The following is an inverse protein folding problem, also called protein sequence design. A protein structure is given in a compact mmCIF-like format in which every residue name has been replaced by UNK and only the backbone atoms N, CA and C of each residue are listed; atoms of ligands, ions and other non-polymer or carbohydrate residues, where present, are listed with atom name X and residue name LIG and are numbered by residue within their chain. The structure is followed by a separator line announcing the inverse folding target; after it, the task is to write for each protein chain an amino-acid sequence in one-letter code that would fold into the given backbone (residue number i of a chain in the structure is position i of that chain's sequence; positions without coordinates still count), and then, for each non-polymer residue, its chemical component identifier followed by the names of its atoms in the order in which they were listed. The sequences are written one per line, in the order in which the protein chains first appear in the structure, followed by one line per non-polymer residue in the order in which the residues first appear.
data_IF_378632469832
#
_entry.id   IF_378632469832
#
_cell.length_a   1.000
_cell.length_b   1.000
_cell.length_c   1.000
_cell.angle_alpha   90.00
_cell.angle_beta   90.00
_cell.angle_gamma   90.00
#
_symmetry.space_group_name_H-M   'P 1'
#
loop_
_entity.id
_entity.type
_entity.pdbx_description
1 polymer ?
#
# COMPACT_ATOMS: atom_id res chain seq x y z
N UNK A 1 -3.45 7.01 23.42
CA UNK A 1 -3.02 6.07 22.21
C UNK A 1 -1.48 6.14 22.09
N UNK A 2 -1.05 5.14 22.18
CA UNK A 2 0.42 5.06 22.54
C UNK A 2 1.58 5.08 21.18
N UNK A 3 2.08 6.15 21.18
CA UNK A 3 2.92 6.44 19.83
C UNK A 3 3.60 4.53 19.11
N UNK A 4 3.31 4.45 18.45
CA UNK A 4 4.28 3.28 17.97
C UNK A 4 5.68 4.43 17.45
N UNK A 5 6.58 4.00 18.50
CA UNK A 5 7.64 4.60 18.52
C UNK A 5 8.10 4.73 16.73
N UNK A 6 9.22 5.94 16.72
CA UNK A 6 9.71 6.09 15.27
C UNK A 6 10.96 5.25 15.32
N UNK A 7 11.76 5.04 16.56
CA UNK A 7 12.77 4.21 16.77
C UNK A 7 12.15 2.62 16.05
N UNK A 8 11.24 2.26 16.72
CA UNK A 8 10.68 0.87 15.93
C UNK A 8 10.50 0.98 14.62
N UNK A 9 10.09 1.95 14.01
CA UNK A 9 9.50 2.57 12.27
C UNK A 9 11.20 1.99 11.98
N UNK A 10 12.14 2.63 12.42
CA UNK A 10 13.43 2.70 11.62
C UNK A 10 13.98 1.51 11.83
N UNK A 11 14.06 0.66 13.13
CA UNK A 11 14.35 -0.90 12.88
C UNK A 11 14.01 -1.72 11.75
N UNK A 12 12.26 -1.54 12.13
CA UNK A 12 11.62 -2.48 11.11
C UNK A 12 12.00 -1.98 9.50
N UNK A 13 12.30 -0.76 9.19
CA UNK A 13 12.87 -0.47 7.86
C UNK A 13 14.30 -0.81 7.67
N UNK A 14 15.13 -1.00 8.37
CA UNK A 14 16.08 -1.62 8.33
C UNK A 14 16.08 -3.48 7.93
N UNK A 15 15.58 -4.12 8.77
CA UNK A 15 15.50 -5.56 9.02
C UNK A 15 14.56 -5.70 7.12
N UNK A 16 13.99 -5.05 6.72
CA UNK A 16 13.79 -4.70 5.73
C UNK A 16 14.69 -4.93 4.26
N UNK A 17 15.96 -4.00 4.55
CA UNK A 17 16.78 -3.87 3.54
C UNK A 17 17.73 -4.95 4.02
N UNK A 18 18.06 -5.73 5.54
CA UNK A 18 18.70 -6.87 5.61
C UNK A 18 18.16 -8.22 4.97
N UNK A 19 16.28 -8.21 4.92
CA UNK A 19 16.36 -8.94 4.37
C UNK A 19 16.35 -9.52 2.75
N UNK A 20 15.98 -8.57 1.93
CA UNK A 20 16.38 -8.20 0.42
C UNK A 20 17.82 -8.53 0.51
N UNK A 21 19.11 -8.46 1.16
CA UNK A 21 20.41 -8.60 0.63
C UNK A 21 20.66 -9.83 1.07
N UNK A 22 19.93 -11.10 2.35
CA UNK A 22 19.69 -11.93 2.85
C UNK A 22 19.43 -12.98 1.57
N UNK A 23 17.92 -12.39 0.39
CA UNK A 23 17.72 -13.37 0.23
C UNK A 23 18.29 -13.04 -1.52
N UNK A 24 19.25 -12.56 -1.81
CA UNK A 24 19.94 -12.91 -3.06
C UNK A 24 20.74 -13.74 -3.32
N UNK A 25 21.13 -14.30 -1.71
CA UNK A 25 21.94 -15.26 -1.58
C UNK A 25 21.66 -16.83 -2.17
N UNK A 26 21.87 -17.54 -2.98
CA UNK A 26 21.03 -18.50 -3.58
C UNK A 26 21.05 -19.75 -2.28
N UNK A 27 19.68 -20.51 -2.28
CA UNK A 27 19.36 -21.40 -0.87
C UNK A 27 18.94 -20.27 0.50
N UNK A 28 19.35 -19.40 0.44
CA UNK A 28 18.37 -18.56 1.61
C UNK A 28 17.52 -18.98 2.34
N UNK A 29 17.47 -19.36 3.37
CA UNK A 29 16.42 -19.13 4.70
C UNK A 29 15.27 -18.03 4.92
N UNK A 30 15.55 -16.96 4.50
CA UNK A 30 15.61 -15.87 5.46
C UNK A 30 13.95 -15.85 5.25
N UNK A 31 13.48 -15.59 6.60
CA UNK A 31 11.76 -15.81 6.87
C UNK A 31 12.01 -13.55 6.52
N UNK A 32 10.52 -13.76 6.41
CA UNK A 32 9.91 -12.02 6.41
C UNK A 32 9.89 -11.25 7.44
N UNK A 33 10.57 -10.32 7.13
CA UNK A 33 10.83 -9.52 8.78
C UNK A 33 9.47 -8.94 9.08
N UNK A 34 8.24 -8.98 10.10
CA UNK A 34 7.02 -9.01 10.62
C UNK A 34 7.04 -7.67 10.96
N UNK A 35 7.41 -6.30 10.09
CA UNK A 35 7.59 -4.94 10.75
C UNK A 35 6.44 -4.13 11.31
N UNK A 36 5.44 -5.18 11.28
CA UNK A 36 3.97 -4.41 12.27
C UNK A 36 2.96 -5.55 12.70
N UNK A 37 2.10 -5.50 13.99
CA UNK A 37 1.46 -6.51 14.50
C UNK A 37 0.47 -7.04 12.86
N UNK A 38 0.87 -8.14 12.48
CA UNK A 38 -0.36 -8.79 11.82
C UNK A 38 -1.66 -9.53 12.59
N UNK A 39 -1.89 -8.65 13.20
CA UNK A 39 -3.56 -8.65 13.32
C UNK A 39 -4.25 -9.16 12.23
N UNK A 40 -3.91 -10.10 11.90
CA UNK A 40 -4.62 -11.28 10.50
C UNK A 40 -6.33 -11.17 11.26
N UNK A 41 -6.91 -10.31 10.41
CA UNK A 41 -8.57 -10.78 10.20
C UNK A 41 -8.58 -11.98 10.52
N UNK A 42 -9.14 -13.02 11.71
CA UNK A 42 -9.34 -14.21 11.90
C UNK A 42 -10.81 -14.67 11.23
N UNK A 43 -11.61 -14.12 10.51
CA UNK A 43 -12.50 -14.04 9.62
C UNK A 43 -11.98 -14.90 8.42
N UNK A 44 -12.32 -16.03 7.57
CA UNK A 44 -12.11 -16.14 6.43
C UNK A 44 -12.51 -14.79 5.18
N UNK A 45 -11.55 -14.62 4.44
CA UNK A 45 -12.32 -13.24 3.65
C UNK A 45 -11.84 -14.06 2.03
N UNK A 46 -12.83 -13.86 1.16
CA UNK A 46 -12.83 -14.62 0.03
C UNK A 46 -12.34 -13.29 -1.34
N UNK A 47 -11.91 -13.14 -2.40
CA UNK A 47 -11.86 -12.28 -3.42
C UNK A 47 -12.04 -12.46 -4.43
N UNK A 48 -13.09 -12.32 -4.99
CA UNK A 48 -13.60 -12.11 -6.81
C UNK A 48 -13.02 -11.34 -7.37
N UNK A 49 -11.75 -11.66 -7.76
CA UNK A 49 -11.16 -10.43 -9.05
C UNK A 49 -12.06 -10.73 -10.66
N UNK A 50 -11.88 -9.38 -11.08
CA UNK A 50 -12.39 -9.40 -12.77
C UNK A 50 -11.01 -10.32 -13.08
N UNK A 51 -11.19 -10.87 -14.31
CA UNK A 51 -9.97 -11.60 -15.48
C UNK A 51 -9.41 -10.64 -16.13
N UNK A 52 -9.34 -9.58 -16.41
CA UNK A 52 -8.88 -8.83 -17.26
C UNK A 52 -8.30 -7.90 -16.25
N UNK A 53 -6.94 -7.21 -16.90
CA UNK A 53 -6.41 -6.09 -16.18
C UNK A 53 -7.62 -4.47 -16.56
N UNK A 54 -7.76 -3.42 -15.50
CA UNK A 54 -8.45 -2.53 -15.80
C UNK A 54 -7.53 -1.31 -16.11
N UNK A 55 -6.40 -1.24 -15.63
CA UNK A 55 -5.60 -0.56 -15.52
C UNK A 55 -3.95 -1.24 -15.19
N UNK A 56 -2.74 0.21 -16.14
CA UNK A 56 -1.32 -0.91 -15.91
C UNK A 56 -0.81 0.53 -15.21
N UNK A 57 -0.27 0.50 -14.61
CA UNK A 57 0.98 1.42 -14.20
C UNK A 57 2.16 0.75 -14.18
N UNK A 58 3.19 1.58 -14.22
CA UNK A 58 4.70 1.39 -14.57
C UNK A 58 5.49 -0.44 -14.28
N UNK A 59 4.66 -1.00 -13.07
CA UNK A 59 5.21 -2.04 -12.43
C UNK A 59 4.33 -2.77 -12.47
N UNK A 60 3.20 -2.50 -12.39
CA UNK A 60 1.65 -3.47 -12.30
C UNK A 60 0.62 -3.15 -13.01
N UNK A 61 0.14 -4.42 -13.09
CA UNK A 61 -1.57 -4.81 -13.15
C UNK A 61 -2.32 -4.28 -12.21
N UNK A 62 -3.28 -3.66 -12.79
CA UNK A 62 -4.45 -3.11 -11.75
C UNK A 62 -5.63 -4.16 -12.17
N UNK A 63 -6.75 -4.80 -11.05
CA UNK A 63 -7.58 -5.79 -11.30
C UNK A 63 -8.58 -5.27 -10.71
N UNK A 64 -9.90 -4.90 -10.74
CA UNK A 64 -11.17 -4.48 -10.15
C UNK A 64 -11.42 -5.90 -8.73
N UNK A 65 -11.70 -6.26 -7.63
CA UNK A 65 -12.67 -7.21 -7.16
C UNK A 65 -13.62 -6.85 -6.41
N UNK A 66 -14.23 -7.74 -5.71
CA UNK A 66 -14.91 -7.92 -4.50
C UNK A 66 -14.58 -8.35 -3.57
N UNK A 67 -14.20 -7.56 -2.26
CA UNK A 67 -13.89 -8.87 -1.04
C UNK A 67 -14.91 -8.81 -0.07
N UNK A 68 -15.21 -10.22 -0.10
CA UNK A 68 -16.43 -10.66 1.36
C UNK A 68 -15.83 -11.00 2.22
N UNK A 69 -16.65 -10.66 3.63
CA UNK A 69 -15.94 -11.64 4.60
C UNK A 69 -17.35 -12.63 5.11
N UNK A 70 -16.87 -13.78 5.14
CA UNK A 70 -17.70 -14.70 5.64
C UNK A 70 -18.27 -13.95 7.05
N UNK A 71 -19.51 -14.88 7.08
CA UNK A 71 -20.24 -14.36 8.35
C UNK A 71 -20.69 -12.70 8.61
N UNK A 72 -20.61 -11.82 7.90
CA UNK A 72 -21.09 -10.57 8.04
C UNK A 72 -21.97 -10.51 6.53
N UNK A 73 -23.07 -9.98 7.08
CA UNK A 73 -23.90 -9.41 6.13
C UNK A 73 -23.55 -8.01 5.67
N UNK A 74 -24.06 -7.81 3.96
CA UNK A 74 -23.68 -6.46 2.86
C UNK A 74 -21.78 -6.18 3.73
N UNK A 75 -21.05 -7.42 3.85
CA UNK A 75 -19.50 -7.04 3.54
C UNK A 75 -18.97 -6.55 2.34
N UNK A 76 -19.86 -6.66 0.83
CA UNK A 76 -19.14 -6.55 0.03
C UNK A 76 -18.42 -5.21 -0.38
N UNK A 77 -17.33 -5.42 -0.43
CA UNK A 77 -16.71 -3.91 -0.78
C UNK A 77 -16.17 -3.97 -1.63
N UNK A 78 -16.12 -3.41 -2.76
CA UNK A 78 -15.41 -3.00 -3.65
C UNK A 78 -13.71 -2.91 -3.64
N UNK A 79 -12.50 -3.23 -4.21
CA UNK A 79 -11.51 -3.17 -3.57
C UNK A 79 -10.48 -3.29 -5.52
N UNK A 80 -9.45 -3.11 -5.19
CA UNK A 80 -8.65 -2.80 -6.35
C UNK A 80 -7.22 -4.19 -5.96
N UNK A 81 -7.22 -4.69 -6.64
CA UNK A 81 -6.27 -5.68 -6.27
C UNK A 81 -4.80 -5.33 -7.69
N UNK A 82 -3.69 -5.60 -6.97
CA UNK A 82 -2.31 -5.21 -7.69
C UNK A 82 -1.55 -6.34 -8.02
N UNK A 83 -0.85 -6.46 -9.30
CA UNK A 83 -0.19 -7.53 -9.54
C UNK A 83 1.28 -7.35 -10.17
N UNK A 84 2.23 -7.16 -9.73
CA UNK A 84 3.92 -7.26 -10.06
C UNK A 84 3.41 -7.74 -11.82
N UNK A 85 4.12 -6.79 -13.08
CA UNK A 85 4.06 -7.43 -14.50
C UNK A 85 4.95 -8.12 -14.73
N UNK A 86 6.31 -8.18 -13.86
CA UNK A 86 7.92 -8.69 -13.49
C UNK A 86 7.83 -9.66 -12.48
N UNK A 87 7.15 -10.09 -11.60
CA UNK A 87 7.10 -10.43 -9.99
C UNK A 87 8.20 -11.41 -10.08
N UNK A 88 8.58 -12.64 -11.00
CA UNK A 88 9.80 -13.14 -11.38
C UNK A 88 11.36 -12.32 -11.21
N UNK A 89 11.21 -11.52 -12.17
CA UNK A 89 12.31 -10.59 -12.40
C UNK A 89 13.16 -10.23 -11.11
N UNK A 90 12.43 -10.05 -10.33
CA UNK A 90 12.77 -9.16 -8.96
C UNK A 90 13.20 -9.25 -8.06
N UNK A 91 13.33 -11.02 -7.99
CA UNK A 91 13.83 -12.09 -6.42
C UNK A 91 12.91 -12.48 -5.92
N UNK A 92 12.38 -12.57 -4.29
CA UNK A 92 11.19 -13.02 -3.81
C UNK A 92 9.90 -12.06 -3.82
N UNK A 93 8.84 -12.43 -5.03
CA UNK A 93 7.87 -11.93 -5.07
C UNK A 93 7.25 -12.00 -3.69
N UNK A 94 6.60 -13.04 -2.74
CA UNK A 94 6.39 -12.74 -1.32
C UNK A 94 6.50 -11.39 -1.13
N UNK A 95 7.98 -10.98 -0.77
CA UNK A 95 9.12 -9.90 0.38
C UNK A 95 8.44 -8.53 -0.20
N UNK A 96 8.32 -8.84 -1.65
CA UNK A 96 8.41 -7.43 -2.14
C UNK A 96 6.48 -6.57 -2.13
N UNK A 97 6.01 -7.90 -2.42
CA UNK A 97 4.22 -7.46 -1.83
C UNK A 97 4.39 -6.61 -0.10
N UNK A 98 4.94 -7.36 0.75
CA UNK A 98 5.46 -7.21 2.03
C UNK A 98 6.04 -5.39 2.12
N UNK A 99 6.99 -4.92 1.55
CA UNK A 99 7.95 -4.12 1.58
C UNK A 99 6.77 -2.82 1.09
N UNK A 100 5.96 -2.83 0.23
CA UNK A 100 5.18 -2.27 -0.47
C UNK A 100 3.90 -2.09 0.89
N UNK A 101 3.51 -2.95 1.49
CA UNK A 101 2.28 -2.61 2.28
C UNK A 101 2.86 -1.60 3.64
N UNK A 102 4.34 -2.37 3.42
CA UNK A 102 4.71 -1.21 4.69
C UNK A 102 5.43 0.18 4.96
N UNK A 103 5.79 0.17 3.46
CA UNK A 103 6.07 1.81 2.83
C UNK A 103 4.70 2.47 2.45
N UNK A 104 3.42 1.77 2.54
CA UNK A 104 2.03 2.40 2.84
C UNK A 104 1.41 2.66 4.30
N UNK A 105 1.91 1.96 5.45
CA UNK A 105 1.94 2.22 6.57
C UNK A 105 2.92 3.08 6.98
N UNK A 106 3.85 3.43 6.68
CA UNK A 106 4.83 4.42 7.07
C UNK A 106 4.39 5.77 6.56
N UNK A 107 3.87 5.55 5.31
CA UNK A 107 3.34 7.02 4.85
C UNK A 107 2.01 7.44 5.18
N UNK A 108 1.07 6.57 5.61
CA UNK A 108 0.09 6.61 6.53
C UNK A 108 0.08 7.36 7.82
N UNK A 109 1.11 7.00 8.61
CA UNK A 109 1.83 7.66 10.06
C UNK A 109 2.42 8.69 9.51
N UNK A 110 2.97 9.24 8.92
CA UNK A 110 3.87 10.63 8.57
C UNK A 110 2.71 10.94 7.83
N UNK A 111 1.65 11.07 7.27
CA UNK A 111 0.54 12.43 7.27
C UNK A 111 -0.10 12.14 8.15
N UNK A 112 -0.36 11.27 9.08
CA UNK A 112 -0.82 11.62 10.29
C UNK A 112 -0.33 12.60 11.40
N UNK A 113 1.12 12.31 11.30
CA UNK A 113 1.85 13.20 11.97
C UNK A 113 1.90 14.95 11.45
N UNK A 114 2.05 14.93 10.15
CA UNK A 114 1.19 16.08 9.08
C UNK A 114 0.42 17.00 9.47
N UNK A 115 -0.78 15.90 9.58
CA UNK A 115 -2.15 16.81 9.58
C UNK A 115 -2.54 17.33 11.18
N UNK A 116 -1.41 16.72 12.36
CA UNK A 116 -1.29 16.84 13.54
C UNK A 116 -0.80 18.03 13.28
N UNK A 117 0.46 18.39 13.27
CA UNK A 117 1.09 19.13 12.95
C UNK A 117 0.56 20.51 12.59
N UNK A 118 0.27 20.21 11.34
CA UNK A 118 -0.69 21.46 10.59
C UNK A 118 -1.74 21.59 11.67
N UNK A 119 -2.73 20.89 12.20
CA UNK A 119 -3.48 21.55 13.83
C UNK A 119 -3.35 22.22 15.04
N UNK A 120 -2.11 21.82 15.23
CA UNK A 120 -1.62 22.70 16.22
C UNK A 120 -0.91 23.63 15.92
N UNK A 121 -0.08 24.17 14.35
CA UNK A 121 -0.21 25.28 13.68
C UNK A 121 -1.19 26.03 13.48
N UNK A 122 -2.20 25.95 13.61
CA UNK A 122 -3.77 26.61 13.50
C UNK A 122 -3.67 26.88 11.89
N UNK A 123 -3.11 25.37 10.91
CA UNK A 123 -3.67 25.40 9.63
C UNK A 123 -4.36 24.76 9.13
N UNK A 124 -5.73 25.59 8.87
CA UNK A 124 -6.82 25.31 8.99
C UNK A 124 -7.29 25.56 7.37
N UNK A 125 -6.68 26.34 6.33
CA UNK A 125 -6.77 27.07 5.09
C UNK A 125 -5.33 26.43 4.17
N UNK A 126 -5.21 26.41 3.02
CA UNK A 126 -4.35 26.48 1.99
C UNK A 126 -5.16 27.11 0.69
N UNK A 127 -4.51 28.49 0.43
CA UNK A 127 -4.56 29.02 -0.63
C UNK A 127 -6.66 29.36 -0.61
N UNK A 128 -7.11 29.69 0.57
CA UNK A 128 -8.18 30.07 0.72
C UNK A 128 -9.57 28.68 0.57
N UNK A 129 -8.84 27.80 0.09
CA UNK A 129 -9.69 26.48 0.52
C UNK A 129 -9.45 25.96 1.88
N UNK A 130 -10.42 25.10 2.23
CA UNK A 130 -10.22 24.65 3.64
C UNK A 130 -8.90 23.37 3.68
N UNK A 131 -8.32 23.52 4.68
CA UNK A 131 -7.78 22.09 4.64
C UNK A 131 -8.14 20.93 4.41
N UNK A 132 -7.39 20.07 3.30
CA UNK A 132 -7.58 18.87 3.54
C UNK A 132 -6.66 17.82 4.30
N UNK A 133 -7.43 17.07 5.02
CA UNK A 133 -6.23 16.13 5.63
C UNK A 133 -5.80 15.23 4.48
N UNK A 134 -4.11 15.26 4.95
CA UNK A 134 -3.48 14.13 3.71
C UNK A 134 -3.79 12.46 4.14
N UNK A 135 -4.53 11.82 3.49
CA UNK A 135 -4.89 10.37 3.92
C UNK A 135 -4.41 9.54 2.73
N UNK A 136 -3.50 8.36 3.36
CA UNK A 136 -3.06 7.24 2.75
C UNK A 136 -4.04 6.10 2.72
N UNK A 137 -4.47 5.57 1.71
CA UNK A 137 -5.39 4.82 1.94
C UNK A 137 -5.07 3.39 2.29
N UNK A 138 -5.58 2.39 3.02
CA UNK A 138 -4.80 1.39 3.59
C UNK A 138 -4.37 0.51 2.91
N UNK A 139 -3.38 -0.43 2.83
CA UNK A 139 -3.02 -1.22 1.56
C UNK A 139 -2.61 -2.71 2.66
N UNK A 140 -3.24 -3.61 2.12
CA UNK A 140 -3.46 -4.99 2.78
C UNK A 140 -2.61 -5.81 1.53
N UNK A 141 -2.30 -7.15 2.04
CA UNK A 141 -1.78 -8.53 0.80
C UNK A 141 -2.70 -9.55 1.00
N UNK A 142 -3.18 -10.20 -0.40
CA UNK A 142 -3.65 -11.39 -0.48
C UNK A 142 -2.81 -12.34 -0.91
N UNK A 143 -2.90 -13.50 -0.74
CA UNK A 143 -2.13 -14.36 -1.36
C UNK A 143 -3.11 -16.00 -1.26
N UNK A 144 -3.39 -16.30 -2.43
CA UNK A 144 -3.61 -17.58 -2.82
C UNK A 144 -3.12 -18.53 -3.46
N UNK A 145 -2.96 -19.91 -3.60
CA UNK A 145 -2.67 -20.92 -4.07
C UNK A 145 -3.48 -20.94 -5.38
N UNK A 146 -2.00 -21.03 -6.74
CA UNK A 146 -2.74 -21.00 -8.09
C UNK A 146 -2.80 -22.69 -8.76
N UNK A 147 -3.71 -22.85 -9.40
CA UNK A 147 -3.85 -24.45 -10.04
C UNK A 147 -2.25 -24.46 -10.46
N UNK A 148 -2.13 -25.90 -10.43
CA UNK A 148 -0.17 -26.06 -10.67
C UNK A 148 1.07 -25.83 -9.21
N UNK A 149 0.45 -25.72 -8.30
CA UNK A 149 1.68 -25.86 -7.47
C UNK A 149 1.84 -24.27 -7.18
N UNK A 150 1.57 -22.95 -7.47
CA UNK A 150 2.51 -21.84 -7.56
C UNK A 150 1.46 -21.00 -5.92
N UNK A 151 2.07 -19.92 -5.93
CA UNK A 151 1.49 -18.75 -4.76
C UNK A 151 1.42 -17.86 -5.89
N UNK A 152 0.22 -16.64 -6.08
CA UNK A 152 -0.16 -15.62 -6.32
C UNK A 152 -0.35 -14.66 -5.23
N UNK A 153 0.70 -13.63 -5.31
CA UNK A 153 0.63 -12.28 -4.20
C UNK A 153 0.22 -11.13 -5.00
N UNK A 154 -1.26 -9.92 -4.27
CA UNK A 154 -1.75 -9.42 -4.42
C UNK A 154 -1.14 -8.42 -3.54
N UNK A 155 -1.37 -7.10 -3.93
CA UNK A 155 -1.03 -5.75 -2.89
C UNK A 155 -3.08 -5.55 -3.27
N UNK A 156 -3.65 -5.54 -1.82
CA UNK A 156 -5.30 -5.13 -1.96
C UNK A 156 -5.45 -3.59 -1.78
N UNK A 157 -6.33 -2.43 -1.98
CA UNK A 157 -6.16 -1.10 -1.36
C UNK A 157 -8.10 -1.34 -2.03
N UNK A 158 -8.67 -0.03 -1.30
CA UNK A 158 -10.06 0.33 -0.90
C UNK A 158 -10.09 0.57 -2.66
N UNK A 159 -11.31 0.61 -3.54
CA UNK A 159 -11.48 0.86 -4.76
C UNK A 159 -12.11 2.50 -4.55
N UNK A 160 -11.23 3.96 -5.02
CA UNK A 160 -11.64 5.36 -5.19
C UNK A 160 -12.06 5.15 -5.79
N UNK A 161 -13.37 5.69 -5.77
CA UNK A 161 -14.25 6.76 -6.83
C UNK A 161 -13.58 8.36 -7.10
N UNK A 162 -13.51 8.58 -8.59
CA UNK A 162 -12.69 10.11 -8.49
C UNK A 162 -11.56 10.38 -9.63
N UNK A 163 -11.26 11.65 -10.08
CA UNK A 163 -10.44 11.36 -11.08
C UNK A 163 -8.75 11.47 -9.82
N UNK A 164 -7.90 10.57 -10.57
CA UNK A 164 -6.48 10.36 -10.53
C UNK A 164 -6.09 11.54 -10.85
N UNK A 165 -4.93 12.28 -9.73
CA UNK A 165 -4.13 13.09 -10.56
C UNK A 165 -2.31 12.53 -9.85
N UNK A 166 -1.81 13.06 -10.11
CA UNK A 166 -0.19 12.61 -9.99
C UNK A 166 0.55 14.11 -9.94
N UNK A 167 0.47 14.16 -8.45
CA UNK A 167 1.53 15.79 -7.75
C UNK A 167 2.68 15.62 -8.21
N UNK A 168 3.26 14.88 -7.88
CA UNK A 168 4.92 14.22 -8.35
C UNK A 168 5.43 13.55 -8.65
N UNK A 169 6.20 12.86 -9.00
CA UNK A 169 7.18 11.86 -9.33
C UNK A 169 8.57 11.47 -7.88
N UNK A 170 8.53 10.12 -8.33
CA UNK A 170 9.90 9.78 -7.37
C UNK A 170 11.34 9.89 -7.78
N UNK A 171 11.16 10.81 -8.87
CA UNK A 171 12.21 11.36 -9.62
C UNK A 171 12.07 13.29 -9.39
N UNK A 172 11.63 13.42 -8.99
CA UNK A 172 12.00 14.76 -8.64
C UNK A 172 10.98 15.83 -9.53
N UNK A 173 10.43 15.23 -10.74
CA UNK A 173 9.70 15.57 -11.17
C UNK A 173 8.29 15.91 -10.40
N UNK A 174 7.62 17.46 -10.53
CA UNK A 174 6.39 18.14 -10.00
C UNK A 174 5.45 18.18 -11.17
N UNK A 175 4.34 18.12 -10.80
CA UNK A 175 2.95 19.17 -11.96
C UNK A 175 2.47 20.27 -11.74
N UNK A 176 3.52 20.81 -12.36
CA UNK A 176 3.00 22.71 -12.23
C UNK A 176 1.95 22.60 -12.50
N UNK A 177 1.01 22.37 -13.56
CA UNK A 177 -0.26 22.16 -14.10
C UNK A 177 -1.52 21.67 -13.38
N UNK A 178 -1.36 21.31 -12.20
CA UNK A 178 -2.45 20.83 -10.52
C UNK A 178 -1.42 21.56 -10.23
N UNK A 179 -0.73 22.39 -9.58
CA UNK A 179 -0.16 23.05 -8.59
C UNK A 179 -0.38 24.45 -9.11
N UNK A 180 -0.61 25.38 -10.55
CA UNK A 180 -0.86 26.30 -10.85
C UNK A 180 -2.64 26.17 -10.43
N UNK A 181 -3.17 25.02 -10.80
CA UNK A 181 -4.43 24.79 -11.01
C UNK A 181 -5.45 25.14 -9.43
N UNK A 182 -4.54 24.64 -8.18
CA UNK A 182 -4.52 24.60 -6.90
C UNK A 182 -4.32 25.99 -5.99
N UNK A 183 -3.62 26.68 -7.33
CA UNK A 183 -3.08 28.23 -6.74
C UNK A 183 -3.79 29.30 -7.13
N UNK A 184 -4.51 29.02 -7.92
CA UNK A 184 -5.21 30.22 -8.42
C UNK A 184 -6.79 29.72 -8.58
#
# INVERSE_FOLDING_TARGET
MEPFDLVELIENIKDGEHYQRATLVPNSKAEVPLLLTTETSTDPTYYYKVAHVMAEGAQRYVYEAVREVRGKANSDNLVVMKEFIQSKKHGNTKFRYYQMMQGNVVANFLARLFNKECEEKGITEVHGHARCDLVYMPMWSATWDVPGGGKCNHNVEPYIVGKYLKYNSNSGAVNMATLNDICH
#
